data_IF_568255083325
#
_entry.id   IF_568255083325
#
_cell.length_a   1.000
_cell.length_b   1.000
_cell.length_c   1.000
_cell.angle_alpha   90.00
_cell.angle_beta   90.00
_cell.angle_gamma   90.00
#
_symmetry.space_group_name_H-M   'P 1'
#
loop_
_entity.id
_entity.type
_entity.pdbx_description
1 polymer ?
#
# COMPACT_ATOMS: atom_id res chain seq x y z
N UNK A 1 -13.21 8.15 -8.74
CA UNK A 1 -13.21 6.23 -7.94
C UNK A 1 -11.95 7.04 -6.57
N UNK A 2 -12.49 6.00 -5.28
CA UNK A 2 -11.91 6.18 -4.30
C UNK A 2 -11.16 5.06 -3.98
N UNK A 3 -9.89 5.27 -3.44
CA UNK A 3 -8.95 3.88 -3.74
C UNK A 3 -8.21 4.05 -2.52
N UNK A 4 -8.10 2.86 -1.68
CA UNK A 4 -7.68 2.89 -0.04
C UNK A 4 -6.74 2.22 0.04
N UNK A 5 -5.57 2.31 0.96
CA UNK A 5 -4.50 1.37 1.43
C UNK A 5 -4.63 1.13 2.70
N UNK A 6 -4.77 -0.25 3.21
CA UNK A 6 -5.17 -0.64 4.75
C UNK A 6 -3.55 -1.92 4.78
N UNK A 7 -2.55 -1.74 5.98
CA UNK A 7 -2.11 -2.68 6.84
C UNK A 7 -3.09 -3.30 7.65
N UNK A 8 -3.55 -4.50 7.19
CA UNK A 8 -4.85 -4.46 8.53
C UNK A 8 -4.32 -5.00 9.49
N UNK A 9 -2.99 -5.88 9.35
CA UNK A 9 -2.48 -6.96 10.62
C UNK A 9 -3.45 -7.75 11.40
N UNK A 10 -3.69 -8.68 10.16
CA UNK A 10 -4.44 -10.18 10.05
C UNK A 10 -5.99 -9.55 9.83
N UNK A 11 -6.02 -10.16 8.83
CA UNK A 11 -7.80 -10.01 7.86
C UNK A 11 -8.81 -10.97 8.75
N UNK A 12 -8.16 -12.37 9.45
CA UNK A 12 -9.15 -12.98 9.57
C UNK A 12 -9.87 -12.31 11.07
N UNK A 13 -9.05 -11.43 11.74
CA UNK A 13 -8.96 -10.70 13.31
C UNK A 13 -9.92 -9.54 13.27
N UNK A 14 -9.97 -8.97 12.05
CA UNK A 14 -10.39 -7.65 11.49
C UNK A 14 -11.26 -7.20 10.04
N UNK A 15 -11.62 -8.76 9.65
CA UNK A 15 -12.47 -8.58 8.62
C UNK A 15 -14.08 -7.99 8.72
N UNK A 16 -14.49 -7.48 9.62
CA UNK A 16 -15.90 -7.09 9.97
C UNK A 16 -15.28 -5.77 10.21
N UNK A 17 -14.25 -5.08 10.64
CA UNK A 17 -13.83 -3.45 10.42
C UNK A 17 -13.38 -3.19 8.91
N UNK A 18 -13.03 -4.06 8.17
CA UNK A 18 -12.78 -3.83 6.26
C UNK A 18 -13.95 -3.48 5.88
N UNK A 19 -15.52 -4.11 6.55
CA UNK A 19 -16.67 -4.68 5.72
C UNK A 19 -17.29 -2.84 5.95
N UNK A 20 -17.55 -2.58 7.14
CA UNK A 20 -17.48 -1.74 7.69
C UNK A 20 -16.99 -0.40 6.92
N UNK A 21 -15.71 -0.56 6.55
CA UNK A 21 -14.74 0.84 6.47
C UNK A 21 -15.30 0.52 4.98
N UNK A 22 -15.35 -0.02 3.90
CA UNK A 22 -15.55 0.25 3.27
C UNK A 22 -16.81 0.19 2.35
N UNK A 23 -17.59 0.17 3.73
CA UNK A 23 -19.04 0.72 3.60
C UNK A 23 -19.54 2.32 3.87
N UNK A 24 -18.63 2.40 4.94
CA UNK A 24 -18.46 3.70 5.76
C UNK A 24 -18.32 4.56 4.82
N UNK A 25 -16.99 4.44 4.34
CA UNK A 25 -15.72 5.40 3.40
C UNK A 25 -15.94 5.21 1.64
N UNK A 26 -17.17 4.54 1.59
CA UNK A 26 -17.40 4.47 -0.09
C UNK A 26 -16.48 4.07 -0.72
N UNK A 27 -15.59 3.39 -0.58
CA UNK A 27 -14.43 2.43 -1.06
C UNK A 27 -14.58 1.79 -2.47
N UNK A 28 -13.93 1.90 -3.28
CA UNK A 28 -14.28 1.49 -4.86
C UNK A 28 -13.04 0.09 -4.78
N UNK A 29 -11.54 0.48 -4.04
CA UNK A 29 -10.30 0.02 -4.77
C UNK A 29 -9.64 0.10 -3.15
N UNK A 30 -9.66 -1.53 -2.39
CA UNK A 30 -8.82 -1.27 -1.21
C UNK A 30 -7.66 -2.11 -1.55
N UNK A 31 -6.60 -1.64 -1.09
CA UNK A 31 -5.14 -2.28 -1.46
C UNK A 31 -4.74 -3.25 0.42
N UNK A 32 -4.82 -4.30 0.63
CA UNK A 32 -4.46 -4.72 2.06
C UNK A 32 -3.01 -5.58 1.93
N UNK A 33 -2.67 -5.43 2.81
CA UNK A 33 -1.02 -5.63 3.25
C UNK A 33 -0.93 -6.20 4.94
N UNK A 34 -0.50 -7.34 5.26
CA UNK A 34 -0.24 -8.07 6.68
C UNK A 34 -1.44 -8.98 6.57
N UNK A 35 -2.32 -9.47 5.76
CA UNK A 35 -3.47 -10.02 5.58
C UNK A 35 -3.28 -11.49 6.48
N UNK A 36 -2.41 -12.19 6.69
CA UNK A 36 -1.63 -12.65 7.58
C UNK A 36 -2.38 -14.45 7.84
N UNK A 37 -3.40 -14.62 6.37
CA UNK A 37 -3.75 -16.08 6.11
C UNK A 37 -3.31 -16.64 5.03
N UNK A 38 -3.20 -17.72 4.89
CA UNK A 38 -3.18 -18.45 3.21
C UNK A 38 -4.45 -18.04 2.84
N UNK A 39 -3.95 -18.76 1.04
CA UNK A 39 -5.37 -18.08 0.46
C UNK A 39 -6.84 -18.77 0.67
N UNK A 40 -6.62 -20.16 0.99
CA UNK A 40 -7.55 -20.58 1.74
C UNK A 40 -8.51 -20.52 2.78
N UNK A 41 -7.79 -19.38 3.80
CA UNK A 41 -8.37 -18.96 4.75
C UNK A 41 -8.71 -17.53 4.88
N UNK A 42 -8.52 -16.66 3.76
CA UNK A 42 -9.08 -15.51 3.22
C UNK A 42 -10.40 -15.35 3.41
N UNK A 43 -11.16 -14.91 3.93
CA UNK A 43 -12.78 -14.62 4.44
C UNK A 43 -13.28 -13.76 3.01
N UNK A 44 -13.01 -14.49 2.06
CA UNK A 44 -14.03 -13.72 0.70
C UNK A 44 -15.19 -13.73 0.70
N UNK A 45 -16.43 -14.33 1.34
CA UNK A 45 -17.75 -14.33 1.23
C UNK A 45 -18.26 -13.49 1.76
N UNK A 46 -17.73 -12.49 2.74
CA UNK A 46 -18.62 -11.33 3.30
C UNK A 46 -18.21 -10.15 2.60
N UNK A 47 -16.37 -10.27 1.57
CA UNK A 47 -16.68 -9.10 1.07
C UNK A 47 -17.12 -9.10 -0.48
N UNK A 48 -17.23 -9.97 -1.37
CA UNK A 48 -17.79 -10.54 -2.33
C UNK A 48 -19.88 -10.13 -1.90
N UNK A 49 -20.73 -10.39 -0.87
CA UNK A 49 -21.65 -10.12 -0.33
C UNK A 49 -21.71 -8.76 -0.32
N UNK A 50 -20.70 -7.86 -0.19
CA UNK A 50 -20.61 -6.35 -0.69
C UNK A 50 -20.46 -6.22 -1.92
N UNK A 51 -20.45 -6.99 -2.60
CA UNK A 51 -20.48 -6.53 -4.13
C UNK A 51 -18.46 -6.32 -4.85
N UNK A 52 -17.87 -6.93 -3.94
CA UNK A 52 -16.30 -6.59 -4.16
C UNK A 52 -15.62 -7.75 -4.68
N UNK A 53 -15.21 -7.80 -6.04
CA UNK A 53 -13.82 -9.01 -6.35
C UNK A 53 -13.05 -8.73 -5.12
N UNK A 54 -12.08 -9.89 -5.26
CA UNK A 54 -11.23 -10.06 -4.51
C UNK A 54 -9.96 -10.88 -5.43
N UNK A 55 -8.58 -10.36 -4.98
CA UNK A 55 -7.49 -10.75 -5.85
C UNK A 55 -6.26 -11.12 -3.98
N UNK A 56 -6.47 -12.11 -3.73
CA UNK A 56 -5.30 -12.16 -2.30
C UNK A 56 -3.84 -13.03 -2.72
N UNK A 57 -3.01 -12.80 -2.76
CA UNK A 57 -1.88 -13.51 -2.02
C UNK A 57 -1.27 -14.18 -0.99
N UNK A 58 -1.89 -15.25 -0.37
CA UNK A 58 -0.83 -15.31 1.03
C UNK A 58 -0.34 -16.62 1.44
N UNK A 59 0.92 -16.64 1.84
CA UNK A 59 1.34 -18.55 1.88
C UNK A 59 1.22 -18.43 3.54
N UNK A 60 1.23 -17.54 4.66
CA UNK A 60 1.64 -18.39 5.81
C UNK A 60 1.11 -16.53 7.00
N UNK A 61 1.65 -16.70 7.89
CA UNK A 61 0.76 -16.07 9.00
C UNK A 61 1.21 -14.55 9.28
N UNK A 62 2.95 -14.64 8.33
CA UNK A 62 3.71 -13.20 8.61
C UNK A 62 3.33 -12.66 7.33
N UNK A 63 3.08 -11.99 6.15
CA UNK A 63 2.55 -11.46 5.54
C UNK A 63 1.01 -12.02 4.46
N UNK A 64 1.05 -11.36 3.79
CA UNK A 64 0.45 -11.15 2.71
C UNK A 64 -0.50 -10.40 2.17
N UNK A 65 -0.79 -9.89 1.02
CA UNK A 65 -1.85 -9.03 0.04
C UNK A 65 -2.90 -9.18 -0.16
N UNK A 66 -3.89 -8.29 -0.46
CA UNK A 66 -5.05 -8.05 -1.30
C UNK A 66 -4.85 -7.19 -1.82
N UNK A 67 -5.97 -7.06 -3.24
CA UNK A 67 -6.87 -6.59 -3.86
C UNK A 67 -8.63 -6.48 -3.92
N UNK A 68 -9.03 -5.58 -2.95
CA UNK A 68 -10.37 -5.50 -3.10
C UNK A 68 -11.25 -4.61 -3.95
N UNK A 69 -11.79 -4.95 -4.51
CA UNK A 69 -12.59 -3.84 -5.55
C UNK A 69 -14.14 -4.18 -6.15
N UNK A 70 -14.83 -3.33 -6.09
CA UNK A 70 -16.33 -3.38 -6.38
C UNK A 70 -16.32 -2.44 -7.79
N UNK A 71 -15.08 -2.19 -9.00
CA UNK A 71 -14.90 -1.56 -10.18
C UNK A 71 -14.11 -2.60 -10.84
N UNK A 72 -14.57 -4.29 -10.30
CA UNK A 72 -13.75 -5.40 -10.90
C UNK A 72 -12.35 -5.72 -11.17
N UNK A 73 -12.16 -6.53 -11.03
CA UNK A 73 -10.60 -7.38 -11.26
C UNK A 73 -10.20 -8.05 -12.69
N UNK A 74 -9.03 -7.55 -13.06
CA UNK A 74 -8.55 -8.20 -14.28
C UNK A 74 -7.19 -8.44 -14.41
N UNK A 75 -6.54 -9.05 -15.36
CA UNK A 75 -5.05 -9.00 -14.93
C UNK A 75 -4.47 -9.31 -14.15
N UNK A 76 -4.96 -9.56 -12.84
CA UNK A 76 -4.23 -9.82 -11.28
C UNK A 76 -2.51 -10.85 -11.80
N UNK A 77 -1.51 -10.71 -11.09
CA UNK A 77 -0.73 -10.79 -11.29
C UNK A 77 0.12 -11.02 -9.43
N UNK A 78 0.84 -12.14 -8.86
CA UNK A 78 1.47 -12.26 -7.69
C UNK A 78 2.56 -12.01 -7.67
N UNK A 79 3.26 -11.12 -7.10
CA UNK A 79 4.25 -10.43 -6.89
C UNK A 79 5.21 -9.25 -8.59
N UNK A 80 6.02 -8.53 -8.68
CA UNK A 80 6.55 -8.49 -9.87
C UNK A 80 7.52 -9.13 -10.58
N UNK A 81 7.91 -8.61 -11.50
CA UNK A 81 9.24 -9.18 -12.63
C UNK A 81 10.95 -9.01 -11.96
N UNK A 82 11.48 -10.10 -11.18
CA UNK A 82 12.84 -9.92 -10.57
C UNK A 82 12.04 -9.26 -8.99
N UNK A 83 11.27 -9.89 -7.93
CA UNK A 83 10.91 -9.45 -6.72
C UNK A 83 11.59 -10.80 -6.08
N UNK A 84 12.45 -9.76 -5.37
CA UNK A 84 13.78 -10.73 -4.49
C UNK A 84 12.63 -11.77 -3.50
N UNK A 85 13.53 -12.54 -3.23
CA UNK A 85 12.82 -13.64 -1.93
C UNK A 85 13.92 -13.17 -0.78
N UNK A 86 13.92 -14.05 0.43
CA UNK A 86 14.75 -13.98 1.33
C UNK A 86 15.08 -14.85 1.48
N UNK A 87 16.37 -15.03 1.76
CA UNK A 87 16.76 -16.40 2.45
C UNK A 87 17.01 -16.73 4.14
N UNK A 88 15.95 -17.90 3.80
CA UNK A 88 16.27 -17.98 5.81
C UNK A 88 17.33 -19.36 5.80
N UNK A 89 18.80 -18.83 6.62
CA UNK A 89 19.48 -20.49 7.13
C UNK A 89 20.29 -20.57 5.53
N UNK A 90 20.28 -19.95 4.77
CA UNK A 90 21.07 -20.57 3.47
C UNK A 90 20.31 -21.60 2.46
N UNK A 91 19.21 -20.85 2.58
CA UNK A 91 18.25 -21.98 1.38
C UNK A 91 18.08 -21.19 0.24
N UNK A 92 17.75 -21.78 -0.52
CA UNK A 92 17.00 -20.99 -2.00
C UNK A 92 16.41 -19.41 -1.68
N UNK A 93 16.57 -18.52 -2.02
CA UNK A 93 15.61 -17.53 -1.64
C UNK A 93 13.91 -17.76 -2.22
N UNK A 94 13.08 -17.81 -1.45
CA UNK A 94 11.94 -18.26 -2.13
C UNK A 94 11.11 -16.59 -1.70
N UNK A 95 10.56 -16.04 -3.05
CA UNK A 95 9.50 -14.65 -2.74
C UNK A 95 8.54 -14.85 -2.12
N UNK A 96 8.13 -13.78 -1.18
CA UNK A 96 7.10 -14.03 0.34
C UNK A 96 5.91 -13.33 -0.53
N UNK A 97 4.86 -13.43 0.03
CA UNK A 97 3.47 -12.71 -0.36
C UNK A 97 3.36 -11.71 -0.17
N UNK A 98 4.07 -10.22 -0.63
CA UNK A 98 4.59 -8.78 -0.37
C UNK A 98 4.11 -8.10 -1.39
N UNK A 99 3.45 -8.72 -2.93
CA UNK A 99 3.07 -7.63 -3.99
C UNK A 99 2.06 -8.43 -4.49
N UNK A 100 1.12 -8.12 -4.58
CA UNK A 100 -0.06 -8.38 -5.87
C UNK A 100 -0.63 -6.76 -6.26
N UNK A 101 -0.81 -7.34 -7.83
CA UNK A 101 -1.20 -6.11 -9.01
C UNK A 101 -2.12 -6.26 -9.92
N UNK A 102 -3.19 -5.64 -10.43
CA UNK A 102 -4.10 -6.44 -10.88
C UNK A 102 -4.79 -4.65 -11.98
N UNK A 103 -5.71 -4.88 -13.11
CA UNK A 103 -6.21 -4.04 -13.21
C UNK A 103 -7.30 -3.74 -12.84
N UNK A 104 -7.89 -2.48 -12.41
CA UNK A 104 -9.65 -2.61 -11.46
C UNK A 104 -9.96 -0.95 -12.09
N UNK A 105 -10.85 -0.49 -12.68
CA UNK A 105 -11.48 0.66 -12.43
C UNK A 105 -10.46 1.27 -13.93
N UNK A 106 -10.30 0.88 -15.03
CA UNK A 106 -9.37 1.40 -16.35
C UNK A 106 -7.75 1.49 -15.27
N UNK A 107 -7.27 1.33 -14.54
CA UNK A 107 -5.95 1.40 -14.00
C UNK A 107 -5.80 0.20 -13.83
N UNK A 108 -4.11 0.70 -13.59
CA UNK A 108 -3.32 -0.70 -13.15
C UNK A 108 -2.59 -0.53 -11.65
N UNK A 109 -3.07 -1.07 -10.52
CA UNK A 109 -2.75 -1.43 -8.99
C UNK A 109 -2.17 -2.18 -8.61
N UNK A 110 -1.04 -1.68 -7.41
CA UNK A 110 -0.06 -2.47 -6.95
C UNK A 110 -0.17 -2.20 -5.46
N UNK A 111 -0.79 -3.41 -5.13
CA UNK A 111 -0.99 -3.86 -3.56
C UNK A 111 0.14 -4.14 -2.74
N UNK A 112 1.42 -3.14 -2.10
CA UNK A 112 2.62 -3.58 -1.27
C UNK A 112 2.71 -3.47 -0.07
N UNK A 113 3.62 -4.72 0.39
CA UNK A 113 4.21 -4.95 1.82
C UNK A 113 5.58 -4.96 1.97
N UNK A 114 6.45 -3.90 2.14
CA UNK A 114 7.48 -3.92 1.69
C UNK A 114 8.40 -4.68 2.83
N UNK A 115 9.17 -5.11 2.91
CA UNK A 115 9.99 -6.32 3.85
C UNK A 115 10.25 -4.61 5.23
N UNK A 116 10.35 -5.51 6.35
CA UNK A 116 10.61 -4.26 7.36
C UNK A 116 11.82 -3.89 7.69
N UNK A 117 13.24 -4.82 7.10
CA UNK A 117 14.37 -4.68 7.75
C UNK A 117 14.86 -4.72 9.06
N UNK A 118 13.77 -4.65 9.80
CA UNK A 118 14.76 -5.01 11.05
C UNK A 118 15.65 -4.20 12.27
N UNK A 119 16.52 -4.49 11.83
CA UNK A 119 17.63 -3.23 12.04
C UNK A 119 18.52 -3.05 11.16
N UNK A 120 19.39 -1.83 11.19
CA UNK A 120 20.07 -1.56 10.26
C UNK A 120 21.22 -2.76 10.14
N UNK A 121 21.57 -3.34 10.62
CA UNK A 121 22.71 -4.72 10.53
C UNK A 121 22.64 -6.08 10.18
N UNK A 122 21.33 -6.06 10.42
CA UNK A 122 20.02 -7.15 10.19
C UNK A 122 19.88 -7.76 8.56
N UNK A 123 20.34 -9.09 8.27
CA UNK A 123 20.04 -9.32 6.99
C UNK A 123 18.90 -9.04 5.73
N UNK A 124 17.91 -8.72 6.77
CA UNK A 124 16.28 -7.86 6.18
C UNK A 124 16.81 -6.86 5.24
N UNK A 125 17.46 -6.02 6.09
CA UNK A 125 17.77 -4.68 5.63
C UNK A 125 18.55 -4.83 4.14
N UNK A 126 19.29 -5.18 3.62
CA UNK A 126 19.82 -5.67 2.36
C UNK A 126 18.89 -6.16 1.41
N UNK A 127 17.94 -7.03 1.89
CA UNK A 127 16.74 -7.61 1.40
C UNK A 127 15.67 -6.44 1.28
N UNK A 128 15.35 -5.62 1.81
CA UNK A 128 14.44 -4.80 1.78
C UNK A 128 14.97 -3.64 1.01
N UNK A 129 15.68 -2.94 1.05
CA UNK A 129 16.59 -2.20 -0.21
C UNK A 129 16.53 -2.90 -1.52
N UNK A 130 17.11 -3.85 -1.66
CA UNK A 130 17.15 -4.78 -2.93
C UNK A 130 15.38 -4.90 -3.71
N UNK A 131 14.53 -5.13 -2.79
CA UNK A 131 13.19 -5.54 -2.20
C UNK A 131 12.49 -4.21 -3.38
N UNK A 132 12.69 -2.97 -2.47
CA UNK A 132 12.32 -1.43 -3.32
C UNK A 132 12.71 -1.08 -4.65
N UNK A 133 13.84 -1.15 -4.58
CA UNK A 133 14.70 -0.97 -6.22
C UNK A 133 14.09 -2.17 -7.16
N UNK A 134 13.80 -3.16 -6.87
CA UNK A 134 13.30 -3.98 -7.77
C UNK A 134 12.03 -3.74 -8.31
N UNK A 135 11.32 -3.19 -7.01
CA UNK A 135 9.73 -2.84 -7.67
C UNK A 135 9.71 -1.55 -8.38
N UNK A 136 10.97 -0.63 -8.30
CA UNK A 136 10.86 0.39 -8.95
C UNK A 136 10.99 0.67 -10.49
N UNK A 137 12.06 -0.84 -10.81
CA UNK A 137 12.29 -1.41 -12.01
C UNK A 137 10.85 -2.53 -12.80
N UNK A 138 10.33 -2.91 -11.85
CA UNK A 138 8.75 -3.63 -12.50
C UNK A 138 8.49 -2.82 -12.88
N UNK A 139 7.92 -1.91 -12.06
CA UNK A 139 6.48 -0.72 -12.45
C UNK A 139 7.19 0.11 -13.64
N UNK A 140 8.50 0.86 -14.02
CA UNK A 140 9.04 1.17 -14.68
C UNK A 140 9.01 0.41 -16.19
N UNK A 141 9.29 -0.85 -16.07
CA UNK A 141 9.27 -1.65 -17.19
C UNK A 141 7.90 -2.21 -17.54
N UNK A 142 6.75 -2.03 -16.66
CA UNK A 142 5.32 -2.64 -16.72
C UNK A 142 4.93 -1.49 -17.30
N UNK A 143 5.33 0.16 -17.39
CA UNK A 143 4.48 1.43 -17.80
C UNK A 143 5.05 1.53 -19.49
N UNK A 144 6.52 1.41 -19.26
CA UNK A 144 7.01 1.59 -20.87
C UNK A 144 6.34 0.28 -21.72
N UNK A 145 5.59 -1.06 -21.31
CA UNK A 145 5.30 -2.13 -22.10
C UNK A 145 3.37 -1.50 -22.15
N UNK A 146 3.10 -0.60 -21.48
CA UNK A 146 1.37 -0.35 -21.34
C UNK A 146 1.42 1.46 -21.47
N UNK A 147 2.01 1.26 -22.79
CA UNK A 147 1.69 3.58 -22.57
C UNK A 147 0.53 3.70 -22.81
N UNK A 148 0.26 4.89 -21.82
CA UNK A 148 -0.94 5.32 -21.71
C UNK A 148 -1.92 4.93 -20.47
N UNK A 149 -1.67 3.78 -20.06
CA UNK A 149 -2.41 3.29 -19.07
C UNK A 149 -2.03 3.59 -17.70
N UNK A 150 -2.75 4.48 -16.63
CA UNK A 150 -2.80 5.12 -15.67
C UNK A 150 -2.07 4.18 -14.50
N UNK A 151 -1.62 4.01 -13.40
CA UNK A 151 -1.07 3.51 -12.23
C UNK A 151 -0.70 3.70 -10.94
N UNK A 152 -0.96 3.18 -10.49
CA UNK A 152 -0.63 3.53 -8.67
C UNK A 152 0.05 2.38 -7.51
N UNK A 153 0.81 2.26 -6.92
CA UNK A 153 1.14 2.05 -5.64
C UNK A 153 0.92 2.08 -4.73
N UNK A 154 -0.04 1.80 -4.07
CA UNK A 154 -0.38 1.68 -2.75
C UNK A 154 0.16 0.39 -1.59
N UNK A 155 0.48 0.64 -0.18
CA UNK A 155 0.72 -0.18 0.15
C UNK A 155 1.49 0.68 1.96
N UNK A 156 2.27 -0.37 2.85
CA UNK A 156 3.23 -0.11 4.04
C UNK A 156 4.26 -0.33 3.13
N UNK A 157 4.96 0.74 3.10
CA UNK A 157 6.43 0.85 2.31
C UNK A 157 7.66 0.53 3.62
N UNK A 158 7.07 0.45 4.94
CA UNK A 158 7.80 0.67 5.98
C UNK A 158 8.89 1.68 6.45
N UNK A 159 8.94 2.64 5.18
CA UNK A 159 10.06 3.57 5.43
C UNK A 159 9.53 4.77 5.95
N UNK A 160 9.83 5.63 6.74
CA UNK A 160 9.27 7.74 6.94
C UNK A 160 10.18 8.07 5.90
N UNK A 161 9.99 8.64 4.72
CA UNK A 161 10.95 9.40 4.01
C UNK A 161 11.77 10.78 4.44
N UNK A 162 10.30 11.37 5.11
CA UNK A 162 10.81 12.63 5.62
C UNK A 162 11.26 12.98 7.06
N UNK A 163 11.68 13.45 7.43
CA UNK A 163 11.65 13.85 9.02
C UNK A 163 10.85 13.97 9.68
N UNK A 164 9.68 14.86 9.10
CA UNK A 164 8.38 15.03 9.67
C UNK A 164 7.22 13.70 9.43
N UNK A 165 7.67 12.85 8.91
CA UNK A 165 7.13 11.17 9.20
C UNK A 165 7.51 10.87 10.42
N UNK A 166 8.13 11.01 10.90
CA UNK A 166 8.50 10.57 12.15
C UNK A 166 7.70 11.35 13.28
N UNK A 167 7.04 10.92 14.33
CA UNK A 167 6.72 11.50 15.79
C UNK A 167 6.91 10.62 16.46
N UNK A 168 7.67 9.27 16.48
CA UNK A 168 8.15 8.63 17.51
C UNK A 168 9.68 9.01 18.23
N UNK A 169 9.66 9.30 19.20
CA UNK A 169 11.05 9.56 19.69
C UNK A 169 11.92 8.52 19.71
N UNK A 170 11.77 7.08 19.37
CA UNK A 170 12.49 6.13 19.54
C UNK A 170 12.93 5.64 18.24
N UNK A 171 12.33 6.60 17.01
CA UNK A 171 13.10 6.03 15.70
C UNK A 171 13.96 7.25 15.20
N UNK A 172 15.34 7.10 15.35
CA UNK A 172 16.24 7.99 15.11
C UNK A 172 17.10 7.86 13.95
N UNK A 173 17.50 8.76 13.19
CA UNK A 173 18.10 8.54 11.43
C UNK A 173 19.28 8.08 11.99
N UNK A 174 19.64 6.66 10.95
CA UNK A 174 21.20 6.34 11.13
C UNK A 174 21.48 5.22 12.31
N UNK A 175 20.72 5.30 12.86
CA UNK A 175 20.49 4.00 13.81
C UNK A 175 19.42 3.01 13.91
N UNK A 176 18.16 3.59 13.38
CA UNK A 176 16.91 2.82 13.51
C UNK A 176 16.66 2.54 11.91
N UNK A 177 15.90 1.39 11.63
CA UNK A 177 15.10 0.98 10.82
C UNK A 177 14.18 2.06 10.44
N UNK A 178 13.38 1.99 9.11
CA UNK A 178 12.38 2.94 8.64
C UNK A 178 13.04 3.99 7.95
N UNK A 179 13.97 4.99 8.97
CA UNK A 179 14.14 6.43 8.68
C UNK A 179 16.32 6.14 8.40
N UNK A 180 16.54 5.26 8.03
CA UNK A 180 18.24 5.58 7.55
C UNK A 180 17.99 5.96 6.24
N UNK A 181 18.85 6.74 6.05
CA UNK A 181 19.60 7.47 4.57
C UNK A 181 19.11 6.63 3.82
N UNK A 182 19.74 5.88 3.36
CA UNK A 182 19.84 4.57 2.79
C UNK A 182 18.32 4.14 2.44
N UNK A 183 17.52 3.78 3.49
CA UNK A 183 16.25 3.92 3.15
C UNK A 183 15.39 5.02 2.27
N UNK A 184 15.84 6.33 2.67
CA UNK A 184 15.24 7.11 2.16
C UNK A 184 15.77 7.10 1.20
N UNK A 185 17.05 6.70 0.52
CA UNK A 185 17.16 7.44 -1.13
C UNK A 185 16.72 6.31 -1.80
N UNK A 186 16.60 4.89 -1.65
CA UNK A 186 16.22 3.86 -2.36
C UNK A 186 14.52 4.96 -2.61
N UNK A 187 13.88 4.86 -1.79
CA UNK A 187 12.25 5.28 -1.64
C UNK A 187 12.18 6.44 -2.94
N UNK A 188 13.37 7.23 -2.99
CA UNK A 188 13.00 9.06 -3.65
C UNK A 188 13.86 7.64 -5.20
N UNK A 189 14.87 7.22 -5.15
CA UNK A 189 15.20 6.29 -6.25
C UNK A 189 13.81 5.90 -6.97
N UNK A 190 13.11 4.76 -6.41
CA UNK A 190 12.16 4.11 -6.66
C UNK A 190 11.16 4.86 -7.39
N UNK A 191 10.26 6.03 -6.71
CA UNK A 191 9.66 7.08 -6.96
C UNK A 191 9.85 8.25 -8.87
N UNK A 192 11.74 8.02 -8.59
CA UNK A 192 11.98 8.67 -9.82
C UNK A 192 12.06 7.68 -10.78
N UNK A 193 12.43 6.18 -10.65
CA UNK A 193 12.64 5.22 -11.44
C UNK A 193 10.97 4.44 -12.13
N UNK A 194 10.12 4.77 -11.39
CA UNK A 194 8.88 4.22 -11.75
C UNK A 194 8.12 5.54 -12.10
N UNK A 195 8.27 6.48 -12.34
CA UNK A 195 7.52 7.98 -12.48
C UNK A 195 6.59 8.21 -11.75
N UNK A 196 6.24 8.05 -10.46
CA UNK A 196 5.34 7.60 -9.61
C UNK A 196 5.66 9.11 -8.42
N UNK A 197 4.83 9.80 -7.84
CA UNK A 197 4.27 10.99 -7.54
C UNK A 197 3.56 10.65 -6.22
N UNK A 198 3.89 10.90 -4.98
CA UNK A 198 2.86 11.08 -3.34
C UNK A 198 1.97 11.79 -3.50
N UNK A 199 0.66 11.49 -3.99
CA UNK A 199 -0.31 12.17 -3.74
C UNK A 199 -0.96 12.37 -2.57
N UNK A 200 -0.90 12.01 -1.60
CA UNK A 200 -1.12 12.33 -0.57
C UNK A 200 -0.53 13.40 0.48
N UNK A 201 0.49 13.52 0.55
CA UNK A 201 1.63 14.83 0.75
C UNK A 201 1.13 16.17 0.59
N UNK A 202 0.88 16.02 -0.61
CA UNK A 202 0.59 18.04 -1.13
C UNK A 202 -0.96 18.38 -0.97
N UNK A 203 -1.94 17.46 -0.50
CA UNK A 203 -3.02 17.52 0.58
C UNK A 203 -2.73 17.38 1.81
N UNK A 204 -2.24 16.71 2.87
CA UNK A 204 -1.98 16.57 3.98
C UNK A 204 -0.39 16.55 4.04
N UNK A 205 0.21 17.49 4.67
CA UNK A 205 1.53 17.38 4.61
C UNK A 205 2.14 16.79 5.63
N UNK A 206 1.04 16.82 7.12
CA UNK A 206 1.06 16.38 8.44
C UNK A 206 0.18 14.86 8.79
N UNK A 207 0.76 13.81 9.08
CA UNK A 207 -0.31 12.66 9.77
C UNK A 207 0.55 11.66 9.94
N UNK A 208 0.31 11.06 10.83
CA UNK A 208 0.93 9.65 10.79
C UNK A 208 -0.24 8.11 10.73
N UNK A 209 0.58 7.00 10.31
CA UNK A 209 -0.28 6.02 9.14
C UNK A 209 -0.14 4.86 10.36
N UNK A 210 0.47 4.73 11.36
CA UNK A 210 1.25 4.04 12.41
C UNK A 210 1.50 4.64 13.08
N UNK A 211 0.60 3.31 14.28
CA UNK A 211 1.37 3.48 16.10
C UNK A 211 1.19 2.31 16.54
N UNK A 212 2.68 1.55 17.21
CA UNK A 212 3.16 0.80 17.97
C UNK A 212 2.12 0.65 19.47
N UNK A 213 1.72 -0.66 19.60
CA UNK A 213 0.72 -1.02 20.43
C UNK A 213 1.08 -0.66 21.63
N UNK A 214 2.03 -0.58 22.33
CA UNK A 214 3.29 -0.58 23.25
C UNK A 214 3.11 1.06 23.80
N UNK A 215 3.16 1.09 25.33
CA UNK A 215 3.62 2.64 25.79
C UNK A 215 2.69 3.38 25.60
N UNK A 216 1.30 2.91 24.91
CA UNK A 216 0.47 4.04 24.75
C UNK A 216 1.16 5.12 23.75
N UNK A 217 1.86 4.87 22.66
CA UNK A 217 2.14 5.45 21.32
C UNK A 217 0.88 6.06 20.86
N UNK A 218 0.05 5.61 20.68
CA UNK A 218 -1.21 6.39 19.68
C UNK A 218 -1.81 7.54 20.71
N UNK A 219 -1.91 7.43 22.05
CA UNK A 219 -2.22 8.41 22.76
C UNK A 219 -1.64 9.32 22.76
N UNK A 220 0.14 9.41 22.65
CA UNK A 220 1.01 10.30 22.53
C UNK A 220 1.02 10.72 21.17
N UNK A 221 0.49 10.65 20.51
CA UNK A 221 0.77 10.68 18.79
C UNK A 221 1.86 10.30 18.37
N UNK A 222 2.81 9.69 19.48
CA UNK A 222 4.12 9.07 18.78
C UNK A 222 4.05 8.08 17.65
N UNK A 223 3.63 8.30 16.52
CA UNK A 223 3.45 7.84 15.41
C UNK A 223 4.30 7.86 14.14
N UNK A 224 4.56 7.19 13.05
CA UNK A 224 4.69 7.13 11.70
C UNK A 224 4.26 6.88 10.52
N UNK A 225 4.38 7.42 9.62
CA UNK A 225 3.72 7.64 8.42
C UNK A 225 4.50 6.51 7.28
N UNK A 226 4.24 5.56 7.13
CA UNK A 226 4.97 4.39 6.48
C UNK A 226 3.54 3.61 5.17
N UNK A 227 2.85 4.28 5.34
CA UNK A 227 1.60 3.96 4.51
C UNK A 227 1.28 5.15 3.53
N UNK A 228 1.47 4.58 1.81
CA UNK A 228 1.12 6.09 0.95
C UNK A 228 0.39 5.42 0.02
N UNK A 229 0.17 6.19 -1.01
CA UNK A 229 -0.39 5.84 -2.23
C UNK A 229 0.75 6.71 -3.42
N UNK A 230 1.16 6.07 -3.81
CA UNK A 230 2.02 6.78 -5.14
C UNK A 230 1.24 6.58 -6.58
N UNK A 231 1.40 7.57 -7.25
CA UNK A 231 0.77 7.69 -8.64
C UNK A 231 1.50 8.17 -9.89
N UNK A 232 1.19 7.48 -11.23
CA UNK A 232 1.90 8.24 -11.98
C UNK A 232 1.04 9.74 -12.28
N UNK A 233 1.64 10.33 -13.62
CA UNK A 233 1.57 11.80 -13.40
C UNK A 233 0.00 12.28 -13.71
N UNK A 234 -0.50 11.36 -14.41
CA UNK A 234 -1.96 11.58 -15.24
C UNK A 234 -3.18 11.28 -14.27
N UNK A 235 -2.40 10.53 -13.58
CA UNK A 235 -3.38 9.98 -12.19
C UNK A 235 -3.38 11.00 -11.05
N UNK A 236 -2.18 11.22 -10.61
CA UNK A 236 -1.66 12.19 -9.50
C UNK A 236 -2.67 14.05 -10.01
N UNK A 237 -2.70 13.97 -11.24
CA UNK A 237 -3.18 15.32 -11.96
C UNK A 237 -5.10 15.51 -11.59
N UNK A 238 -5.73 13.83 -11.60
CA UNK A 238 -6.80 13.90 -10.91
C UNK A 238 -7.25 13.75 -9.62
N UNK A 239 -6.36 14.22 -9.07
CA UNK A 239 -6.95 13.59 -7.47
C UNK A 239 -7.42 14.64 -6.76
N UNK A 240 -8.36 14.83 -6.43
CA UNK A 240 -9.80 15.56 -5.37
C UNK A 240 -9.53 15.86 -4.11
N UNK A 241 -9.03 14.71 -3.68
CA UNK A 241 -9.26 14.47 -1.95
C UNK A 241 -8.32 13.75 -1.19
N UNK A 242 -8.07 13.61 -0.27
CA UNK A 242 -7.17 12.36 0.71
C UNK A 242 -7.56 12.59 1.91
N UNK A 243 -7.33 11.28 2.43
CA UNK A 243 -7.70 11.32 4.42
C UNK A 243 -6.72 10.31 5.24
N UNK A 244 -6.42 10.62 5.87
CA UNK A 244 -5.75 9.45 6.79
C UNK A 244 -6.62 9.29 7.66
N UNK A 245 -7.37 7.70 8.17
CA UNK A 245 -8.47 7.67 8.76
C UNK A 245 -8.03 7.11 10.26
N UNK A 246 -7.46 8.12 10.72
CA UNK A 246 -7.32 7.87 12.29
C UNK A 246 -8.36 7.24 13.88
N UNK A 247 -9.05 7.35 13.00
CA UNK A 247 -10.35 6.73 14.41
C UNK A 247 -10.34 5.23 13.70
N UNK A 248 -10.00 4.68 12.69
CA UNK A 248 -9.51 3.32 12.55
C UNK A 248 -8.82 2.87 13.31
N UNK A 249 -8.20 3.43 13.96
CA UNK A 249 -7.17 3.23 15.36
C UNK A 249 -7.56 2.76 17.05
N UNK A 250 -8.93 3.05 16.56
CA UNK A 250 -9.82 3.36 18.05
C UNK A 250 -11.09 2.01 18.19
N UNK A 251 -11.59 1.59 19.02
CA UNK A 251 -12.33 0.81 19.38
C UNK A 251 -11.75 -0.85 19.42
N UNK A 252 -12.40 -1.77 18.80
CA UNK A 252 -12.07 -3.39 19.37
C UNK A 252 -10.88 -3.64 18.61
N UNK A 253 -10.07 -4.10 18.78
CA UNK A 253 -9.05 -5.34 18.00
C UNK A 253 -8.18 -4.30 17.10
N UNK A 254 -8.13 -3.00 16.81
CA UNK A 254 -7.64 -1.77 15.83
C UNK A 254 -6.15 -2.43 15.36
N UNK A 255 -6.34 -2.43 13.90
CA UNK A 255 -4.98 -2.65 13.63
C UNK A 255 -3.33 -1.53 14.38
N UNK A 256 -2.83 -1.49 14.05
CA UNK A 256 -1.48 -0.72 14.68
C UNK A 256 -1.32 0.81 12.86
N UNK A 257 -2.22 0.15 11.73
CA UNK A 257 -2.05 0.99 10.84
C UNK A 257 -3.50 1.76 10.82
N UNK A 258 -3.69 2.98 10.26
CA UNK A 258 -4.89 3.07 9.71
C UNK A 258 -4.50 3.20 8.34
N UNK A 259 -5.86 3.32 7.53
CA UNK A 259 -5.97 3.88 6.36
C UNK A 259 -5.76 4.68 5.65
N UNK A 260 -5.08 5.18 4.49
CA UNK A 260 -5.03 6.15 3.97
C UNK A 260 -5.87 5.99 2.64
N UNK A 261 -6.77 7.07 2.25
CA UNK A 261 -7.88 7.06 1.39
C UNK A 261 -6.82 8.64 0.37
N UNK A 262 -7.35 8.23 -1.07
CA UNK A 262 -7.28 8.95 -2.18
C UNK A 262 -8.43 8.99 -3.41
N UNK A 263 -9.23 9.85 -3.52
CA UNK A 263 -10.50 10.02 -4.02
C UNK A 263 -9.55 10.78 -5.83
N UNK A 264 -9.80 10.12 -6.44
CA UNK A 264 -9.40 10.83 -7.79
C UNK A 264 -10.75 11.39 -8.72
N UNK A 265 -10.54 12.25 -9.54
CA UNK A 265 -11.98 12.87 -10.57
C UNK A 265 -12.66 11.67 -11.60
N UNK A 266 -13.77 11.25 -11.35
CA UNK A 266 -13.92 11.20 -12.47
C UNK A 266 -13.91 11.31 -13.75
N UNK A 267 -13.53 10.50 -14.82
CA UNK A 267 -13.76 10.73 -16.13
C UNK A 267 -14.76 11.19 -16.20
N UNK A 268 -15.03 12.97 -17.18
CA UNK A 268 -16.18 13.57 -17.34
C UNK A 268 -16.61 12.72 -18.80
N UNK A 269 -17.57 12.34 -18.39
CA UNK A 269 -17.96 11.37 -19.95
C UNK A 269 -18.31 12.88 -20.96
N UNK A 270 -17.71 13.55 -21.23
CA UNK A 270 -17.95 14.41 -22.07
C UNK A 270 -18.25 14.24 -23.59
N UNK A 271 -19.51 13.33 -23.54
CA UNK A 271 -20.44 13.17 -24.94
C UNK A 271 -21.34 14.03 -25.03
N UNK A 272 -21.29 15.02 -24.55
CA UNK A 272 -22.15 16.51 -24.94
C UNK A 272 -21.37 17.48 -26.14
N UNK A 273 -20.80 16.65 -27.33
CA UNK A 273 -20.73 17.21 -28.24
C UNK A 273 -22.03 18.06 -28.90
N UNK A 274 -22.23 18.70 -29.18
CA UNK A 274 -23.64 19.35 -29.73
C UNK A 274 -23.49 18.58 -30.99
N UNK A 275 -24.96 17.47 -31.53
CA UNK A 275 -24.90 17.43 -33.14
C UNK A 275 -25.35 18.78 -33.53
N UNK A 276 -24.20 19.33 -34.34
CA UNK A 276 -24.40 20.71 -35.41
C UNK A 276 -25.39 19.41 -36.27
N UNK A 277 -26.50 19.91 -36.58
CA UNK A 277 -27.73 19.90 -38.03
C UNK A 277 -27.27 20.84 -38.96
#
# INVERSE_FOLDING_TARGET
MRVATWNINSIRTRHARVEEFLQAADIDVLLLQETKCRDDQFPLEPLEALGYDVFHWGLNQWNGVAIVSRVGISHAEQGFVGMPGFDKNGADPQPEARAVSAMTGGIRVWSVYVPNGRALGDPHMPYKLSWLSQLGHAVSQWSDQNPGVEYLIGGDFNVAPEPSDVGDPGFVEGVSTHVSPEERATIKELLHTAHLTDVVRPLLPEGYTYWDYTQGKFRKNHGMRIDFVYASSGLADSVTAASIEREQRTGEQPSDHVPVVVEFAEESDDFDAPMVF
#
